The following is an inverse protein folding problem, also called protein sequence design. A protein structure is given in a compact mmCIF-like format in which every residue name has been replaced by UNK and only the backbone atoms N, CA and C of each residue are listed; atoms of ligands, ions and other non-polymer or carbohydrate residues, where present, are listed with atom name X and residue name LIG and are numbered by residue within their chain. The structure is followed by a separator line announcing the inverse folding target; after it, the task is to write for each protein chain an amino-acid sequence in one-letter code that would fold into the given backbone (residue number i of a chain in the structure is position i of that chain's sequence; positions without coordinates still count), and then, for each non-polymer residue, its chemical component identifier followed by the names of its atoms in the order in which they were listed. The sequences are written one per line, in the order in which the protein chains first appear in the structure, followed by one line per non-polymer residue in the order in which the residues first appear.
data_IF_280259462037
#
_entry.id   IF_280259462037
#
_cell.length_a   1.000
_cell.length_b   1.000
_cell.length_c   1.000
_cell.angle_alpha   90.00
_cell.angle_beta   90.00
_cell.angle_gamma   90.00
#
_symmetry.space_group_name_H-M   'P 1'
#
loop_
_entity.id
_entity.type
_entity.pdbx_description
1 polymer ?
#
# COMPACT_ATOMS: atom_id res chain seq x y z
N UNK A 1 30.96 -28.87 8.02
CA UNK A 1 30.86 -27.60 9.19
C UNK A 1 32.50 -28.07 10.48
N UNK A 2 33.71 -27.75 10.04
CA UNK A 2 34.66 -27.91 11.11
C UNK A 2 33.94 -28.42 12.86
N UNK A 3 34.46 -29.42 13.20
CA UNK A 3 33.71 -29.95 14.73
C UNK A 3 34.17 -28.78 15.74
N UNK A 4 35.33 -27.92 15.74
CA UNK A 4 35.28 -26.87 16.26
C UNK A 4 34.59 -25.93 16.21
N UNK A 5 33.47 -25.32 15.72
CA UNK A 5 32.83 -24.52 15.10
C UNK A 5 31.37 -24.63 15.31
N UNK A 6 31.25 -26.11 15.57
CA UNK A 6 29.48 -26.77 15.97
C UNK A 6 28.77 -25.85 16.80
N UNK A 7 29.89 -26.16 17.88
CA UNK A 7 29.17 -25.11 19.11
C UNK A 7 28.80 -23.62 19.00
N UNK A 8 29.62 -23.28 18.70
CA UNK A 8 29.39 -21.77 18.37
C UNK A 8 28.66 -21.10 17.46
N UNK A 9 28.09 -22.43 16.50
CA UNK A 9 27.00 -22.10 15.45
C UNK A 9 25.82 -21.88 16.16
N UNK A 10 25.60 -23.55 17.14
CA UNK A 10 24.48 -23.88 17.65
C UNK A 10 23.70 -22.70 18.83
N UNK A 11 25.18 -21.81 19.35
CA UNK A 11 25.01 -20.35 20.22
C UNK A 11 24.32 -19.39 19.97
N UNK A 12 25.01 -19.34 18.57
CA UNK A 12 24.56 -18.13 17.61
C UNK A 12 22.69 -18.71 17.33
N UNK A 13 22.52 -19.23 17.17
CA UNK A 13 21.13 -19.77 16.86
C UNK A 13 20.07 -19.65 17.93
N UNK A 14 20.53 -19.97 19.12
CA UNK A 14 19.69 -19.57 20.48
C UNK A 14 19.62 -18.63 20.29
N UNK A 15 20.71 -17.38 20.53
CA UNK A 15 20.99 -15.45 20.86
C UNK A 15 19.67 -15.29 19.87
N UNK A 16 19.74 -15.69 18.66
CA UNK A 16 18.78 -15.02 17.38
C UNK A 16 17.60 -15.71 17.72
N UNK A 17 16.97 -16.56 18.42
CA UNK A 17 15.78 -16.92 18.33
C UNK A 17 15.23 -16.05 19.55
N UNK A 18 16.07 -15.93 20.84
CA UNK A 18 16.02 -15.06 21.72
C UNK A 18 14.63 -16.51 22.21
N UNK A 19 14.15 -15.74 23.14
CA UNK A 19 13.13 -16.90 24.43
C UNK A 19 11.88 -16.59 24.79
N UNK A 20 11.33 -15.67 23.52
CA UNK A 20 10.43 -15.31 23.33
C UNK A 20 9.54 -14.21 24.42
N UNK A 21 9.64 -13.47 24.91
CA UNK A 21 9.33 -12.53 25.98
C UNK A 21 10.53 -11.43 25.99
N UNK A 22 9.60 -10.15 26.37
CA UNK A 22 10.31 -9.32 26.79
C UNK A 22 9.77 -8.12 25.14
N UNK A 23 9.90 -6.68 25.76
CA UNK A 23 9.99 -5.70 24.53
C UNK A 23 11.24 -5.26 24.18
N UNK A 24 11.18 -5.44 23.09
CA UNK A 24 12.75 -5.62 21.94
C UNK A 24 13.08 -4.47 21.64
N UNK A 25 14.52 -4.01 22.17
CA UNK A 25 15.23 -2.97 21.72
C UNK A 25 16.08 -2.74 20.98
N UNK A 26 16.31 -1.59 20.50
CA UNK A 26 16.78 -1.31 18.98
C UNK A 26 18.65 -2.22 18.84
N UNK A 27 18.93 -2.34 19.76
CA UNK A 27 20.15 -3.36 19.66
C UNK A 27 20.21 -4.84 19.43
N UNK A 28 18.99 -5.33 19.51
CA UNK A 28 19.03 -6.52 19.86
C UNK A 28 18.49 -7.32 18.48
N UNK A 29 19.22 -8.81 18.25
CA UNK A 29 19.31 -9.24 16.68
C UNK A 29 18.34 -10.66 16.82
N UNK A 30 17.09 -10.63 17.97
CA UNK A 30 16.05 -11.81 17.96
C UNK A 30 15.00 -11.13 16.73
N UNK A 31 15.29 -12.44 16.15
CA UNK A 31 13.85 -13.14 15.10
C UNK A 31 12.81 -14.12 16.21
N UNK A 32 12.06 -13.39 16.21
CA UNK A 32 10.69 -14.44 16.22
C UNK A 32 9.00 -13.83 15.85
N UNK A 33 8.27 -14.66 15.71
CA UNK A 33 6.88 -13.80 15.34
C UNK A 33 6.01 -13.68 16.47
N UNK A 34 5.13 -12.99 15.67
CA UNK A 34 3.79 -12.52 16.08
C UNK A 34 2.73 -12.35 15.36
N UNK A 35 1.53 -11.91 15.38
CA UNK A 35 -0.13 -11.93 14.81
C UNK A 35 -0.03 -10.07 14.21
N UNK A 36 -0.77 -9.78 13.54
CA UNK A 36 -0.74 -8.58 13.24
C UNK A 36 -2.12 -8.21 14.30
N UNK A 37 -1.28 -7.23 15.43
CA UNK A 37 -2.02 -6.49 16.51
C UNK A 37 -2.25 -5.51 16.61
N UNK A 38 -1.25 -5.01 16.06
CA UNK A 38 0.03 -3.77 16.24
C UNK A 38 -0.25 -2.58 15.44
N UNK A 39 -1.77 -2.65 14.02
CA UNK A 39 -2.37 -1.64 12.98
C UNK A 39 -3.26 -0.63 13.72
N UNK A 40 -3.95 -1.67 14.98
CA UNK A 40 -4.83 -1.07 15.27
C UNK A 40 -4.65 0.53 16.76
N UNK A 41 -5.55 1.49 16.97
CA UNK A 41 -4.94 2.32 18.00
C UNK A 41 -6.47 2.53 18.30
N UNK A 42 -6.55 1.57 19.73
CA UNK A 42 -8.07 1.37 20.52
C UNK A 42 -7.47 2.90 21.53
N UNK A 43 -6.87 2.75 22.61
CA UNK A 43 -6.08 3.58 23.40
C UNK A 43 -6.64 5.33 22.75
N UNK A 44 -6.13 5.47 21.54
CA UNK A 44 -6.59 6.91 20.85
C UNK A 44 -8.24 7.19 20.96
N UNK A 45 -8.41 6.38 19.78
CA UNK A 45 -10.09 6.18 19.59
C UNK A 45 -10.57 4.67 19.15
N UNK A 46 -12.20 4.72 19.74
CA UNK A 46 -12.73 3.17 19.56
C UNK A 46 -13.00 3.24 18.30
N UNK A 47 -12.85 3.92 17.43
CA UNK A 47 -12.90 3.94 15.74
C UNK A 47 -12.05 3.25 14.98
N UNK A 48 -10.45 3.87 15.75
CA UNK A 48 -9.25 2.93 15.09
C UNK A 48 -9.04 1.82 15.57
N UNK A 49 -10.19 1.08 16.57
CA UNK A 49 -9.68 -0.29 16.81
C UNK A 49 -10.32 -1.38 15.40
N UNK A 50 -8.54 -2.20 15.24
CA UNK A 50 -9.05 -3.05 14.14
C UNK A 50 -9.18 -4.64 14.91
N UNK A 51 -9.38 -5.80 13.89
CA UNK A 51 -9.43 -6.86 14.40
C UNK A 51 -7.90 -7.44 14.39
N UNK A 52 -7.93 -8.66 14.90
CA UNK A 52 -6.11 -8.70 15.30
C UNK A 52 -6.20 -9.76 13.42
N UNK A 53 -5.43 -9.69 13.09
CA UNK A 53 -5.13 -10.58 11.44
C UNK A 53 -3.99 -11.57 11.85
N UNK A 54 -4.43 -12.85 11.82
CA UNK A 54 -3.64 -14.17 11.43
C UNK A 54 -3.62 -14.85 13.28
N UNK A 55 -3.69 -16.15 13.33
CA UNK A 55 -3.79 -16.89 14.12
C UNK A 55 -5.09 -17.55 14.69
N UNK A 56 -5.84 -17.13 13.98
CA UNK A 56 -7.55 -17.40 14.11
C UNK A 56 -7.69 -18.08 12.74
N UNK A 57 -9.11 -19.20 12.26
CA UNK A 57 -9.26 -19.49 11.11
C UNK A 57 -10.10 -18.29 10.51
N UNK A 58 -10.85 -17.39 11.04
CA UNK A 58 -11.78 -16.46 10.73
C UNK A 58 -10.75 -15.42 9.90
N UNK A 59 -10.20 -15.30 10.09
CA UNK A 59 -8.67 -14.18 9.67
C UNK A 59 -7.28 -14.45 9.78
N UNK A 60 -7.13 -15.60 8.84
CA UNK A 60 -6.01 -16.16 8.59
C UNK A 60 -4.90 -14.67 8.03
N UNK A 61 -3.85 -14.97 8.69
CA UNK A 61 -2.86 -14.54 7.93
C UNK A 61 -1.47 -14.39 8.33
N UNK A 62 -0.29 -14.21 7.48
CA UNK A 62 1.35 -14.36 7.60
C UNK A 62 1.69 -14.23 8.88
N UNK A 63 2.81 -14.52 9.44
CA UNK A 63 3.07 -13.77 11.00
C UNK A 63 3.74 -12.56 10.32
N UNK A 64 4.26 -11.95 11.39
CA UNK A 64 5.24 -10.63 11.30
C UNK A 64 6.10 -10.65 12.27
N UNK A 65 7.20 -9.97 12.22
CA UNK A 65 8.50 -9.85 13.46
C UNK A 65 7.92 -9.48 14.87
N UNK A 66 8.32 -10.60 15.71
CA UNK A 66 7.83 -9.95 17.05
C UNK A 66 8.40 -8.82 17.38
N UNK A 67 7.69 -7.34 18.35
CA UNK A 67 8.48 -6.32 18.39
C UNK A 67 7.70 -6.40 20.36
N UNK A 68 6.88 -7.05 20.96
CA UNK A 68 7.00 -7.46 22.34
C UNK A 68 6.47 -6.60 23.22
N UNK A 69 5.83 -5.31 22.34
CA UNK A 69 5.62 -3.88 23.14
C UNK A 69 4.38 -4.13 24.39
N UNK A 70 4.08 -3.31 24.98
CA UNK A 70 3.30 -3.98 25.75
C UNK A 70 1.69 -3.99 25.26
N UNK A 71 0.39 -4.54 25.88
CA UNK A 71 -0.89 -4.07 25.29
C UNK A 71 -1.17 -2.75 25.76
N UNK A 72 -1.98 -2.61 24.88
CA UNK A 72 -3.04 -1.58 24.87
C UNK A 72 -4.08 -1.68 26.07
N UNK A 73 -4.44 -0.15 26.79
CA UNK A 73 -5.15 -0.48 28.20
C UNK A 73 -6.61 -0.95 27.49
N UNK A 74 -7.28 -0.73 26.67
CA UNK A 74 -8.26 -0.49 25.98
C UNK A 74 -8.66 -1.89 25.77
N UNK A 75 -7.84 -2.72 24.96
CA UNK A 75 -7.96 -3.80 24.15
C UNK A 75 -6.46 -4.70 24.24
N UNK A 76 -6.74 -5.86 25.76
CA UNK A 76 -5.57 -6.53 25.90
C UNK A 76 -4.64 -7.40 24.99
N UNK A 77 -5.67 -7.37 23.93
CA UNK A 77 -5.54 -8.34 22.64
C UNK A 77 -4.43 -7.66 21.39
N UNK A 78 -4.53 -6.71 21.58
CA UNK A 78 -4.05 -5.20 20.50
C UNK A 78 -2.78 -5.18 21.28
N UNK A 79 -1.77 -4.86 20.54
CA UNK A 79 -0.86 -4.18 21.11
C UNK A 79 -0.59 -2.60 21.28
N UNK A 80 0.35 -2.12 21.74
CA UNK A 80 0.36 -0.46 21.87
C UNK A 80 1.01 0.36 20.95
N UNK A 81 0.50 1.00 20.64
CA UNK A 81 1.58 1.81 19.27
C UNK A 81 2.55 2.76 19.86
N UNK A 82 3.85 2.57 19.24
CA UNK A 82 4.81 3.42 19.42
C UNK A 82 5.08 4.20 18.23
N UNK A 83 6.06 5.50 18.48
CA UNK A 83 6.99 6.12 17.54
C UNK A 83 7.69 5.01 16.86
N UNK A 84 8.55 3.74 17.75
CA UNK A 84 9.48 2.93 17.43
C UNK A 84 8.81 1.65 17.14
N UNK A 85 9.20 1.12 15.44
CA UNK A 85 8.72 -0.42 14.94
C UNK A 85 10.29 -0.97 15.67
N UNK A 86 10.31 -1.78 16.29
CA UNK A 86 11.28 -2.54 16.14
C UNK A 86 11.30 -3.55 15.28
N UNK A 87 12.52 -3.84 14.75
CA UNK A 87 13.33 -4.78 13.35
C UNK A 87 14.98 -4.82 13.81
N UNK A 88 14.88 -6.39 14.21
CA UNK A 88 16.37 -6.77 14.35
C UNK A 88 17.66 -5.83 13.75
N UNK A 89 18.64 -5.82 14.59
CA UNK A 89 19.74 -4.71 14.11
C UNK A 89 20.14 -4.52 12.78
N UNK A 90 20.65 -5.94 12.28
CA UNK A 90 21.03 -6.11 11.07
C UNK A 90 20.32 -5.88 9.89
N UNK A 91 18.80 -5.78 9.99
CA UNK A 91 17.94 -5.43 9.18
C UNK A 91 17.26 -4.04 9.04
N UNK A 92 17.82 -3.60 9.95
CA UNK A 92 17.81 -1.61 9.85
C UNK A 92 19.13 -1.43 8.91
N UNK A 93 18.73 -1.22 8.33
CA UNK A 93 19.91 -0.87 7.18
C UNK A 93 20.50 0.85 7.40
N UNK A 94 21.51 0.68 7.64
CA UNK A 94 22.16 1.90 7.90
C UNK A 94 22.25 3.52 6.61
N UNK A 95 22.12 4.26 7.04
CA UNK A 95 21.73 5.69 6.03
C UNK A 95 23.21 6.17 5.12
N UNK A 96 23.31 5.00 4.31
CA UNK A 96 24.54 5.54 3.21
C UNK A 96 23.84 6.51 2.11
N UNK A 97 22.44 6.02 1.79
CA UNK A 97 21.41 6.94 1.13
C UNK A 97 20.24 7.53 1.99
N UNK A 98 19.87 8.62 2.29
CA UNK A 98 18.59 9.10 3.04
C UNK A 98 17.32 8.97 1.70
N UNK A 99 17.93 9.05 0.28
CA UNK A 99 16.73 8.57 -0.56
C UNK A 99 15.33 7.03 -0.34
N UNK A 100 16.87 6.13 0.02
CA UNK A 100 15.51 4.85 0.09
C UNK A 100 14.90 4.25 1.44
N UNK A 101 14.87 5.57 2.25
CA UNK A 101 14.27 5.00 3.29
C UNK A 101 12.52 5.39 3.07
N UNK A 102 11.67 4.70 1.97
CA UNK A 102 10.18 4.73 1.90
C UNK A 102 9.63 4.76 3.09
N UNK A 103 10.42 4.08 4.51
CA UNK A 103 9.30 3.71 5.65
C UNK A 103 8.89 4.87 6.43
N UNK A 104 10.04 5.87 6.47
CA UNK A 104 10.29 7.55 6.73
C UNK A 104 9.87 8.48 6.23
N UNK A 105 9.79 7.94 5.18
CA UNK A 105 8.92 8.91 3.95
C UNK A 105 7.32 9.01 4.22
N UNK A 106 6.63 7.23 4.12
CA UNK A 106 5.09 7.05 4.39
C UNK A 106 5.13 7.52 5.87
N UNK A 107 6.12 7.52 6.85
CA UNK A 107 5.53 7.87 8.39
C UNK A 107 5.37 9.70 8.51
N UNK A 108 6.34 10.40 7.59
CA UNK A 108 6.28 12.04 8.28
C UNK A 108 5.07 12.17 6.90
N UNK A 109 4.65 11.29 5.74
CA UNK A 109 3.59 11.68 5.27
C UNK A 109 2.74 11.82 5.84
N UNK A 110 1.94 10.63 6.67
CA UNK A 110 0.94 10.42 7.23
C UNK A 110 1.14 11.25 8.47
N UNK A 111 1.89 11.45 9.17
CA UNK A 111 1.67 12.22 10.66
C UNK A 111 1.48 14.00 9.94
N UNK A 112 2.38 14.35 9.25
CA UNK A 112 2.82 15.63 9.33
C UNK A 112 2.31 16.23 7.65
N UNK A 113 2.25 15.38 6.78
CA UNK A 113 2.19 16.56 5.51
C UNK A 113 0.68 16.19 4.93
N UNK A 114 0.21 14.88 5.52
CA UNK A 114 -1.74 14.82 5.23
C UNK A 114 -2.26 15.75 5.61
N UNK A 115 -2.14 15.73 6.99
CA UNK A 115 -2.85 16.82 7.72
C UNK A 115 -2.58 18.53 7.18
N UNK A 116 -1.33 18.53 6.69
CA UNK A 116 -1.14 20.27 6.87
C UNK A 116 -1.54 20.29 5.10
N UNK A 117 -1.53 19.51 4.37
CA UNK A 117 -2.00 20.11 2.55
C UNK A 117 -3.79 19.73 2.94
N UNK A 118 -4.25 19.01 4.22
CA UNK A 118 -5.96 19.15 3.82
C UNK A 118 -5.90 20.33 4.45
N UNK A 119 -5.57 20.86 5.29
CA UNK A 119 -5.97 22.15 5.64
C UNK A 119 -5.57 23.15 5.01
N UNK A 120 -4.64 23.00 4.49
CA UNK A 120 -4.19 24.47 3.47
C UNK A 120 -4.81 24.20 2.23
N UNK A 121 -5.26 23.04 1.52
CA UNK A 121 -6.41 22.93 0.98
C UNK A 121 -8.49 23.70 0.72
N UNK A 122 -7.96 23.06 2.76
CA UNK A 122 -9.18 23.31 2.95
C UNK A 122 -9.34 24.88 3.05
N UNK A 123 -8.70 25.44 3.55
CA UNK A 123 -8.18 26.81 3.98
C UNK A 123 -8.60 28.02 2.58
N UNK A 124 -8.02 27.46 1.57
CA UNK A 124 -7.87 27.96 0.62
C UNK A 124 -8.83 27.91 -0.81
N UNK A 125 -9.64 26.90 -0.35
CA UNK A 125 -10.35 26.71 -1.38
C UNK A 125 -11.67 25.63 -1.25
N UNK A 126 -12.08 25.45 0.08
CA UNK A 126 -13.32 25.04 0.73
C UNK A 126 -13.46 24.33 0.10
N UNK A 127 -13.00 23.03 0.03
CA UNK A 127 -13.37 21.76 -0.19
C UNK A 127 -13.44 21.24 -1.69
N UNK A 128 -12.26 21.81 -2.42
CA UNK A 128 -12.14 21.85 -4.16
C UNK A 128 -12.41 20.14 -4.31
N UNK A 129 -13.25 20.11 -5.11
CA UNK A 129 -13.14 18.58 -6.10
C UNK A 129 -12.83 19.22 -7.32
N UNK A 130 -12.03 17.94 -8.04
CA UNK A 130 -11.41 17.99 -9.31
C UNK A 130 -12.60 18.76 -10.03
N UNK A 131 -12.51 19.62 -10.71
CA UNK A 131 -13.89 19.80 -11.77
C UNK A 131 -13.46 19.25 -13.41
N UNK A 132 -12.18 19.26 -13.61
CA UNK A 132 -11.76 18.44 -15.15
C UNK A 132 -10.53 17.83 -15.03
N UNK A 133 -10.17 16.98 -15.72
CA UNK A 133 -8.82 16.33 -16.33
C UNK A 133 -7.65 17.33 -16.24
N UNK A 134 -7.77 18.27 -16.91
CA UNK A 134 -6.70 19.66 -16.57
C UNK A 134 -6.56 19.60 -15.17
N UNK A 135 -6.99 19.79 -14.08
CA UNK A 135 -6.58 19.98 -12.88
C UNK A 135 -5.86 18.71 -12.69
N UNK A 136 -6.10 18.03 -13.15
CA UNK A 136 -5.08 16.63 -12.47
C UNK A 136 -4.12 16.66 -13.10
N UNK A 137 -3.83 17.08 -14.48
CA UNK A 137 -2.92 17.37 -15.18
C UNK A 137 -1.69 18.52 -14.79
N UNK A 138 -2.78 19.60 -14.22
CA UNK A 138 -2.34 20.54 -13.33
C UNK A 138 -0.71 20.25 -12.57
N UNK A 139 -0.88 18.94 -11.88
CA UNK A 139 0.09 18.75 -10.65
C UNK A 139 1.56 18.51 -11.19
N UNK A 140 1.65 17.66 -12.15
CA UNK A 140 3.05 17.86 -13.22
C UNK A 140 3.33 18.66 -14.39
N UNK A 141 2.66 19.20 -14.58
CA UNK A 141 2.59 20.60 -15.79
C UNK A 141 2.90 22.15 -15.14
N UNK A 142 2.12 22.61 -14.51
CA UNK A 142 1.95 23.90 -13.66
C UNK A 142 2.35 23.87 -12.00
N UNK A 143 2.50 22.51 -11.46
CA UNK A 143 2.26 22.68 -9.82
C UNK A 143 1.28 22.99 -9.19
N UNK A 144 1.25 22.96 -8.06
CA UNK A 144 0.22 23.08 -7.17
C UNK A 144 1.01 24.76 -6.18
N UNK A 145 0.13 25.88 -6.38
CA UNK A 145 0.74 26.92 -5.61
C UNK A 145 0.29 26.57 -4.09
N UNK A 146 0.93 26.36 -3.36
CA UNK A 146 0.73 26.49 -1.90
C UNK A 146 1.51 27.83 -0.90
N UNK A 147 0.69 28.15 -0.02
CA UNK A 147 0.94 29.01 1.08
C UNK A 147 2.36 28.76 1.59
N UNK A 148 3.46 29.57 1.42
CA UNK A 148 4.78 29.84 1.48
C UNK A 148 5.23 29.12 3.01
N UNK A 149 4.18 29.01 3.99
CA UNK A 149 4.04 28.59 5.40
C UNK A 149 3.80 27.04 5.72
N UNK A 150 3.10 26.97 4.48
CA UNK A 150 2.80 25.43 4.25
C UNK A 150 4.16 24.76 3.63
N UNK A 151 4.81 25.20 2.62
CA UNK A 151 5.69 24.68 1.52
C UNK A 151 6.96 24.56 2.54
N UNK A 152 7.31 25.69 3.63
CA UNK A 152 8.09 25.54 4.87
C UNK A 152 8.36 24.72 5.47
N UNK A 153 6.80 23.50 5.73
CA UNK A 153 6.91 22.75 6.49
C UNK A 153 7.48 21.24 5.80
N UNK A 154 6.75 21.17 4.43
CA UNK A 154 7.73 20.27 3.58
C UNK A 154 9.24 20.18 3.02
N UNK A 155 9.73 21.33 2.75
CA UNK A 155 10.99 21.21 2.77
C UNK A 155 12.06 20.68 3.27
N UNK A 156 11.78 20.48 4.78
CA UNK A 156 12.60 19.21 5.25
C UNK A 156 12.78 17.55 4.92
N UNK A 157 11.28 17.42 4.74
CA UNK A 157 11.18 15.93 3.89
C UNK A 157 11.93 15.62 2.84
N UNK A 158 12.32 14.30 3.00
CA UNK A 158 13.50 14.09 1.77
C UNK A 158 12.33 13.71 0.44
N UNK A 159 11.57 13.01 0.57
CA UNK A 159 10.71 12.59 -0.58
C UNK A 159 9.87 14.57 -1.11
N UNK A 160 9.73 15.50 -0.10
CA UNK A 160 9.12 16.53 -0.75
C UNK A 160 10.22 17.49 -1.57
N UNK A 161 11.48 17.53 -0.77
CA UNK A 161 12.64 17.93 -1.32
C UNK A 161 12.94 17.54 -2.76
N UNK A 162 12.61 16.62 -3.42
CA UNK A 162 12.62 16.11 -4.72
C UNK A 162 11.56 16.69 -5.65
N UNK A 163 10.33 16.71 -4.74
CA UNK A 163 9.20 17.34 -5.44
C UNK A 163 8.72 18.30 -5.83
N UNK A 164 9.25 19.65 -4.62
CA UNK A 164 9.96 21.05 -4.53
C UNK A 164 11.02 21.39 -5.87
N UNK A 165 10.47 22.27 -6.37
CA UNK A 165 11.45 22.86 -7.90
C UNK A 165 11.99 23.94 -6.90
N UNK A 166 13.47 23.92 -7.65
CA UNK A 166 14.39 25.12 -6.76
C UNK A 166 13.99 26.52 -7.96
N UNK A 167 13.03 26.56 -8.95
CA UNK A 167 13.28 27.47 -9.32
C UNK A 167 12.49 28.84 -8.79
N UNK A 168 12.36 28.65 -7.65
CA UNK A 168 11.91 30.32 -7.01
C UNK A 168 10.30 30.64 -6.92
N UNK A 169 9.73 29.77 -7.76
CA UNK A 169 8.61 29.51 -7.56
C UNK A 169 7.65 29.26 -6.54
N UNK A 170 6.86 29.36 -5.60
CA UNK A 170 6.52 28.32 -4.15
C UNK A 170 5.32 27.44 -4.95
N UNK A 171 5.84 26.31 -6.04
CA UNK A 171 4.81 25.25 -6.89
C UNK A 171 5.55 23.92 -6.38
N UNK A 172 4.44 23.05 -5.71
CA UNK A 172 4.36 21.73 -5.70
C UNK A 172 4.42 20.92 -7.10
N UNK A 173 5.35 20.29 -7.68
CA UNK A 173 5.51 19.73 -8.84
C UNK A 173 5.88 18.35 -9.06
N UNK A 174 4.97 17.61 -9.87
CA UNK A 174 4.91 16.04 -9.25
C UNK A 174 5.65 15.43 -10.78
N UNK A 175 6.73 14.49 -10.83
CA UNK A 175 7.67 13.75 -11.94
C UNK A 175 6.11 13.66 -12.73
N UNK A 176 6.26 13.75 -14.34
CA UNK A 176 5.76 13.42 -15.04
C UNK A 176 5.15 11.61 -15.29
N UNK A 177 3.88 11.53 -14.87
CA UNK A 177 3.59 10.00 -14.78
C UNK A 177 4.08 9.15 -16.48
N UNK A 178 4.58 8.08 -16.49
CA UNK A 178 5.11 7.25 -17.73
C UNK A 178 3.66 7.13 -18.59
N UNK A 179 2.77 7.01 -18.25
CA UNK A 179 1.34 6.63 -18.91
C UNK A 179 1.50 7.93 -19.87
N UNK A 180 1.37 8.79 -19.61
CA UNK A 180 0.92 10.15 -20.21
C UNK A 180 2.24 11.00 -21.06
N UNK A 181 3.52 10.38 -20.35
CA UNK A 181 4.53 10.84 -21.40
C UNK A 181 4.47 11.24 -22.64
N UNK A 182 4.11 10.23 -23.49
CA UNK A 182 3.88 10.00 -24.80
C UNK A 182 2.11 10.89 -25.33
N UNK A 183 1.35 10.17 -24.59
CA UNK A 183 -0.20 10.65 -25.17
C UNK A 183 -0.64 10.56 -23.71
N UNK A 184 -1.29 12.15 -23.56
CA UNK A 184 -1.87 12.74 -22.39
C UNK A 184 -3.16 11.90 -22.46
N UNK A 185 -3.64 11.04 -23.43
CA UNK A 185 -5.59 10.42 -23.18
C UNK A 185 -5.40 8.89 -23.49
N UNK A 186 -4.18 8.31 -23.69
CA UNK A 186 -4.38 7.41 -24.02
C UNK A 186 -4.81 6.01 -22.77
N UNK A 187 -4.75 6.34 -21.73
CA UNK A 187 -5.28 5.66 -20.48
C UNK A 187 -6.73 5.74 -21.04
N UNK A 188 -7.20 6.38 -21.29
CA UNK A 188 -8.91 6.22 -21.58
C UNK A 188 -9.22 5.62 -22.57
N UNK A 189 -8.61 4.79 -23.36
CA UNK A 189 -8.66 3.77 -24.39
C UNK A 189 -8.85 2.03 -23.64
N UNK A 190 -9.66 1.72 -24.73
CA UNK A 190 -10.34 0.59 -24.55
C UNK A 190 -8.79 -0.83 -24.58
N UNK A 191 -8.34 -0.45 -25.60
CA UNK A 191 -6.96 -1.03 -25.86
C UNK A 191 -5.78 -0.76 -24.79
N UNK A 192 -5.53 0.03 -24.15
CA UNK A 192 -4.59 0.80 -22.71
C UNK A 192 -5.43 -0.01 -21.55
N UNK A 193 -6.71 0.40 -21.38
CA UNK A 193 -7.52 -0.69 -20.37
C UNK A 193 -6.57 -2.24 -20.36
N UNK A 194 -7.20 -2.70 -21.36
CA UNK A 194 -6.90 -4.09 -22.11
C UNK A 194 -5.54 -4.16 -21.33
N UNK A 195 -4.86 -3.60 -22.13
CA UNK A 195 -3.33 -3.96 -22.25
C UNK A 195 -2.56 -4.02 -20.98
N UNK A 196 -3.40 -2.99 -20.29
CA UNK A 196 -2.72 -2.72 -18.61
C UNK A 196 -3.04 -4.46 -17.58
N UNK A 197 -4.20 -5.03 -17.97
CA UNK A 197 -3.86 -6.23 -17.31
C UNK A 197 -3.35 -7.32 -17.74
N UNK A 198 -1.93 -7.22 -18.77
CA UNK A 198 -1.48 -8.04 -18.76
C UNK A 198 -0.16 -7.19 -19.03
N UNK A 199 0.53 -6.23 -19.11
CA UNK A 199 1.58 -5.43 -18.73
C UNK A 199 1.58 -4.02 -17.97
N UNK A 200 0.73 -3.67 -17.19
CA UNK A 200 0.59 -2.82 -16.54
C UNK A 200 0.87 -3.19 -14.98
N UNK A 201 0.06 -2.47 -13.91
CA UNK A 201 0.94 -2.46 -12.82
C UNK A 201 0.60 -3.80 -11.78
N UNK A 202 -0.21 -4.56 -12.46
CA UNK A 202 -0.81 -5.56 -11.95
C UNK A 202 -1.46 -6.92 -12.90
N UNK A 203 -0.16 -7.60 -13.58
CA UNK A 203 -0.85 -8.57 -14.76
C UNK A 203 -0.83 -9.46 -14.67
N UNK A 204 -1.32 -10.02 -13.07
CA UNK A 204 -1.20 -11.51 -12.60
C UNK A 204 -2.68 -11.88 -12.32
N UNK A 205 -4.14 -11.32 -12.32
CA UNK A 205 -5.49 -11.65 -11.83
C UNK A 205 -5.80 -11.86 -13.10
N UNK A 206 -5.63 -11.30 -14.42
CA UNK A 206 -6.57 -11.49 -15.31
C UNK A 206 -7.05 -13.10 -15.62
N UNK A 207 -7.90 -13.73 -15.81
CA UNK A 207 -8.31 -15.19 -15.62
C UNK A 207 -9.05 -15.86 -17.01
N UNK A 208 -8.70 -16.92 -17.94
CA UNK A 208 -9.57 -17.44 -18.98
C UNK A 208 -10.73 -18.05 -18.54
N UNK A 209 -11.63 -17.38 -19.37
CA UNK A 209 -13.13 -17.78 -18.70
C UNK A 209 -13.77 -18.75 -19.75
N UNK A 210 -13.89 -20.40 -18.87
CA UNK A 210 -13.80 -21.75 -19.31
C UNK A 210 -15.44 -21.78 -19.81
N UNK A 211 -16.39 -21.18 -19.14
CA UNK A 211 -17.74 -21.15 -19.11
C UNK A 211 -18.60 -20.12 -19.33
N UNK A 212 -19.56 -19.49 -19.97
CA UNK A 212 -20.64 -18.59 -20.66
C UNK A 212 -21.84 -18.73 -20.19
N UNK A 213 -22.55 -18.25 -19.38
CA UNK A 213 -22.27 -16.57 -18.20
C UNK A 213 -21.61 -16.90 -17.53
N UNK A 214 -20.57 -16.17 -16.86
CA UNK A 214 -19.66 -16.38 -15.70
C UNK A 214 -20.90 -16.83 -14.47
N UNK A 215 -20.02 -17.63 -13.33
CA UNK A 215 -20.92 -18.69 -12.51
C UNK A 215 -20.16 -17.59 -11.40
N UNK A 216 -20.94 -17.24 -10.10
CA UNK A 216 -20.29 -17.12 -8.89
C UNK A 216 -20.86 -17.97 -7.87
N UNK A 217 -19.91 -18.03 -6.95
CA UNK A 217 -19.64 -19.40 -5.69
C UNK A 217 -19.87 -19.11 -4.70
N UNK A 218 -20.80 -17.60 -4.62
CA UNK A 218 -21.33 -16.81 -3.56
C UNK A 218 -22.75 -17.24 -3.00
N UNK A 219 -23.31 -17.61 -1.84
CA UNK A 219 -23.90 -17.81 -1.06
C UNK A 219 -25.39 -17.18 -1.37
N UNK A 220 -26.47 -17.89 -2.41
CA UNK A 220 -27.68 -17.05 -3.24
C UNK A 220 -28.75 -16.57 -2.14
N UNK A 221 -28.56 -16.98 -0.65
CA UNK A 221 -29.60 -16.54 0.80
C UNK A 221 -29.21 -15.74 1.13
N UNK A 222 -27.72 -15.05 1.12
CA UNK A 222 -27.07 -14.36 1.69
C UNK A 222 -26.56 -12.94 0.52
N UNK A 223 -26.57 -13.21 -0.60
CA UNK A 223 -26.21 -12.31 -1.23
C UNK A 223 -27.28 -12.15 -2.25
N UNK A 224 -28.39 -12.94 -2.45
CA UNK A 224 -29.71 -12.51 -3.47
C UNK A 224 -29.11 -13.50 -4.63
N UNK A 225 -30.04 -13.22 -5.63
CA UNK A 225 -29.47 -14.14 -7.26
C UNK A 225 -28.07 -13.28 -7.71
N UNK A 226 -27.28 -14.02 -8.18
CA UNK A 226 -25.87 -13.48 -8.49
C UNK A 226 -26.03 -13.96 -9.81
N UNK A 227 -27.12 -14.50 -10.47
CA UNK A 227 -26.74 -15.23 -12.05
C UNK A 227 -26.53 -13.90 -13.09
N UNK A 228 -25.15 -13.98 -13.53
CA UNK A 228 -24.92 -13.09 -14.50
C UNK A 228 -25.71 -12.92 -15.61
N UNK A 229 -25.99 -11.54 -16.01
CA UNK A 229 -26.85 -10.53 -16.78
C UNK A 229 -26.39 -10.69 -18.12
N UNK A 230 -25.03 -10.59 -18.13
CA UNK A 230 -24.13 -10.33 -19.92
C UNK A 230 -24.80 -11.72 -20.65
N UNK A 231 -25.16 -11.40 -21.14
CA UNK A 231 -25.95 -12.58 -22.62
C UNK A 231 -24.82 -12.18 -23.75
N UNK A 232 -25.02 -13.46 -24.52
CA UNK A 232 -23.84 -13.80 -25.63
C UNK A 232 -24.33 -12.70 -26.82
N UNK A 233 -25.66 -12.49 -27.41
CA UNK A 233 -26.05 -11.55 -28.33
C UNK A 233 -25.18 -9.47 -27.56
N UNK A 234 -25.36 -9.31 -26.43
CA UNK A 234 -24.47 -8.33 -26.69
C UNK A 234 -23.15 -8.14 -26.55
N UNK A 235 -22.33 -9.42 -26.89
CA UNK A 235 -21.25 -9.06 -27.03
C UNK A 235 -20.26 -9.98 -28.28
N UNK A 236 -21.04 -10.54 -28.96
CA UNK A 236 -21.27 -10.96 -30.63
C UNK A 236 -21.00 -10.02 -31.36
N UNK A 237 -22.14 -8.86 -31.76
CA UNK A 237 -21.46 -7.76 -32.36
C UNK A 237 -20.05 -7.43 -32.28
N UNK A 238 -19.87 -7.39 -31.36
CA UNK A 238 -17.99 -6.77 -31.23
C UNK A 238 -17.08 -8.01 -30.59
N UNK A 239 -17.40 -9.18 -31.44
CA UNK A 239 -16.31 -9.96 -31.18
C UNK A 239 -15.56 -10.56 -32.12
N UNK A 240 -15.57 -9.25 -33.43
CA UNK A 240 -14.45 -9.84 -34.72
C UNK A 240 -15.29 -10.56 -35.42
N UNK A 241 -16.27 -11.06 -35.48
CA UNK A 241 -16.54 -11.70 -36.21
C UNK A 241 -16.79 -13.68 -35.49
N UNK A 242 -16.03 -13.78 -34.81
CA UNK A 242 -16.01 -14.99 -33.57
C UNK A 242 -17.59 -14.76 -32.75
N UNK A 243 -17.92 -16.53 -32.48
CA UNK A 243 -19.02 -16.15 -31.67
C UNK A 243 -18.60 -16.85 -30.46
N UNK A 244 -19.21 -16.64 -29.05
CA UNK A 244 -18.86 -16.65 -27.99
C UNK A 244 -18.48 -18.45 -27.69
N UNK A 245 -18.93 -19.54 -28.35
CA UNK A 245 -18.54 -20.72 -28.38
C UNK A 245 -17.21 -21.07 -28.75
N UNK A 246 -17.04 -19.96 -30.02
CA UNK A 246 -15.96 -20.61 -30.84
C UNK A 246 -14.72 -19.87 -29.84
N UNK A 247 -14.72 -18.71 -29.27
CA UNK A 247 -13.52 -18.21 -28.66
C UNK A 247 -13.86 -19.24 -27.01
N UNK A 248 -14.41 -20.32 -26.55
CA UNK A 248 -14.38 -21.08 -25.58
C UNK A 248 -13.43 -22.40 -25.82
N UNK A 249 -13.36 -22.77 -27.27
CA UNK A 249 -12.75 -23.76 -27.37
C UNK A 249 -11.27 -23.62 -28.41
N UNK A 250 -11.09 -22.58 -28.69
CA UNK A 250 -9.90 -22.19 -29.21
C UNK A 250 -8.65 -21.27 -28.80
N UNK A 251 -7.95 -22.36 -27.72
CA UNK A 251 -6.73 -21.96 -27.48
C UNK A 251 -5.96 -23.32 -26.97
#
# INVERSE_FOLDING_TARGET
MPPPLVYYRQEELKILRGDGTGERLEWERIYDYDVYNDVGDPDCKASLARPVIGGSKTLPYPRRGRTGRKPSKKDPKSEKRSEFIYLPRDESFGHLKSSDFLVYILKSVSQNVIPALTSAITLQFNQPEFNSFDDVRTFYEGGIKLPTNTLSKFSPIPFFKELLRNDGESALKFPLPKVVQVNKSAWMTDEEFTREMIAGVNPHIIKRLQEFPPKSKLDKQLFGDHTSTVTKEQLEPNMNGVTVEQKQFTF
#
